data_IF_818169447386
#
_entry.id   IF_818169447386
#
_cell.length_a   1.000
_cell.length_b   1.000
_cell.length_c   1.000
_cell.angle_alpha   90.00
_cell.angle_beta   90.00
_cell.angle_gamma   90.00
#
_symmetry.space_group_name_H-M   'P 1'
#
loop_
_entity.id
_entity.type
_entity.pdbx_description
1 polymer ?
#
# COMPACT_ATOMS: atom_id res chain seq x y z
N UNK A 1 -3.10 44.02 4.93
CA UNK A 1 -1.59 44.18 5.58
C UNK A 1 -0.80 43.47 4.02
N UNK A 2 -0.62 44.53 3.14
CA UNK A 2 -0.17 44.47 2.27
C UNK A 2 2.02 43.87 2.56
N UNK A 3 2.61 42.28 2.24
CA UNK A 3 3.49 41.79 2.22
C UNK A 3 4.59 41.46 0.92
N UNK A 4 5.23 42.70 0.59
CA UNK A 4 5.81 42.55 -0.95
C UNK A 4 7.00 41.39 -0.61
N UNK A 5 6.79 40.53 -1.95
CA UNK A 5 8.29 40.14 -2.28
C UNK A 5 9.35 40.23 -2.77
N UNK A 6 10.36 39.98 -1.86
CA UNK A 6 12.20 40.04 -3.00
C UNK A 6 12.47 39.19 -3.22
N UNK A 7 12.32 39.29 -4.78
CA UNK A 7 12.63 38.41 -5.95
C UNK A 7 14.27 39.41 -5.86
N UNK A 8 15.05 39.21 -5.90
CA UNK A 8 16.21 39.37 -6.16
C UNK A 8 17.36 38.86 -5.63
N UNK A 9 17.39 37.31 -5.86
CA UNK A 9 18.28 36.66 -5.42
C UNK A 9 18.64 34.85 -6.10
N UNK A 10 17.89 35.17 -6.75
CA UNK A 10 17.99 33.55 -7.54
C UNK A 10 18.81 33.63 -9.15
N UNK A 11 18.32 34.84 -10.03
CA UNK A 11 18.95 34.90 -10.97
C UNK A 11 20.60 35.75 -10.75
N UNK A 12 21.36 36.03 -9.72
CA UNK A 12 22.27 36.62 -9.79
C UNK A 12 23.05 35.47 -9.52
N UNK A 13 22.74 34.25 -8.88
CA UNK A 13 23.55 33.59 -8.52
C UNK A 13 24.47 32.48 -9.91
N UNK A 14 22.87 32.85 -11.38
CA UNK A 14 23.09 31.84 -12.21
C UNK A 14 24.49 32.57 -13.41
N UNK A 15 23.88 33.90 -13.01
CA UNK A 15 24.65 34.64 -14.04
C UNK A 15 26.18 34.48 -14.04
N UNK A 16 26.87 34.19 -12.50
CA UNK A 16 28.13 34.03 -12.81
C UNK A 16 28.88 33.14 -13.25
N UNK A 17 27.54 31.93 -13.83
CA UNK A 17 28.69 30.64 -14.41
C UNK A 17 28.35 30.72 -15.98
N UNK A 18 27.45 31.63 -16.52
CA UNK A 18 27.68 31.72 -18.09
C UNK A 18 29.16 32.36 -18.67
N UNK A 19 29.73 31.64 -18.96
CA UNK A 19 31.16 32.08 -19.78
C UNK A 19 29.95 32.35 -21.40
N UNK A 20 30.81 33.70 -22.12
CA UNK A 20 30.58 33.89 -23.35
C UNK A 20 31.22 32.76 -24.33
N UNK A 21 30.08 32.49 -24.90
CA UNK A 21 30.33 31.37 -26.33
C UNK A 21 31.26 32.19 -27.16
N UNK A 22 32.11 31.44 -27.57
CA UNK A 22 33.43 31.85 -28.96
C UNK A 22 33.04 31.16 -29.39
N UNK A 23 32.22 31.35 -30.74
CA UNK A 23 32.38 30.88 -32.22
C UNK A 23 33.82 31.23 -32.62
N UNK A 24 34.64 30.66 -33.20
CA UNK A 24 35.36 30.33 -34.43
C UNK A 24 36.48 29.23 -34.33
N UNK A 25 36.11 28.13 -35.42
CA UNK A 25 37.55 27.16 -35.62
C UNK A 25 38.09 27.72 -36.85
N UNK A 26 39.42 27.18 -36.61
CA UNK A 26 39.82 26.99 -37.82
C UNK A 26 40.86 25.97 -38.23
N UNK A 27 41.07 25.13 -38.98
CA UNK A 27 41.63 23.82 -39.65
C UNK A 27 42.98 24.45 -39.57
N UNK A 28 43.78 22.78 -39.64
CA UNK A 28 44.74 22.02 -39.66
C UNK A 28 46.33 22.13 -40.12
N UNK A 29 47.09 21.54 -39.52
CA UNK A 29 48.25 21.05 -40.10
C UNK A 29 49.55 21.01 -39.35
N UNK A 30 50.58 19.77 -39.73
CA UNK A 30 51.36 19.01 -38.96
C UNK A 30 52.85 20.41 -39.30
N UNK A 31 53.44 19.79 -38.34
CA UNK A 31 54.71 20.69 -38.70
C UNK A 31 55.88 19.45 -36.97
N UNK A 32 56.68 18.40 -37.47
CA UNK A 32 57.86 17.91 -36.94
C UNK A 32 58.99 19.48 -35.93
N UNK A 33 59.18 18.83 -35.42
CA UNK A 33 60.56 19.56 -35.11
C UNK A 33 60.93 19.73 -33.34
N UNK A 34 62.26 18.61 -33.23
CA UNK A 34 62.82 19.15 -31.89
C UNK A 34 62.62 20.44 -31.07
N UNK A 35 62.83 20.36 -29.44
CA UNK A 35 64.00 21.21 -28.43
C UNK A 35 63.56 20.35 -27.51
N UNK A 36 64.68 19.70 -26.75
CA UNK A 36 65.72 19.97 -26.03
C UNK A 36 65.22 20.18 -24.35
N UNK A 37 65.61 19.08 -23.53
CA UNK A 37 65.34 18.81 -22.47
C UNK A 37 66.34 20.03 -21.48
N UNK A 38 65.77 20.88 -21.07
CA UNK A 38 66.29 21.28 -19.43
C UNK A 38 65.06 21.96 -18.65
N UNK A 39 64.01 21.81 -17.72
CA UNK A 39 63.43 21.92 -16.75
C UNK A 39 62.98 20.53 -15.69
N UNK A 40 64.19 19.82 -15.31
CA UNK A 40 63.67 18.99 -14.65
C UNK A 40 63.99 19.61 -12.96
N UNK A 41 63.28 19.88 -12.07
CA UNK A 41 62.86 20.51 -10.55
C UNK A 41 61.92 21.10 -10.27
N UNK A 42 61.26 21.84 -11.23
CA UNK A 42 59.63 22.04 -11.33
C UNK A 42 58.50 21.38 -11.20
N UNK A 43 59.05 20.04 -12.43
CA UNK A 43 57.93 18.69 -12.28
C UNK A 43 57.22 17.84 -11.19
N UNK A 44 58.29 17.52 -10.50
CA UNK A 44 58.16 16.80 -9.37
C UNK A 44 56.58 17.09 -8.14
N UNK A 45 56.85 18.45 -8.22
CA UNK A 45 55.60 19.25 -7.05
C UNK A 45 54.65 19.23 -8.15
N UNK A 46 54.46 19.20 -9.15
CA UNK A 46 53.01 19.38 -9.88
C UNK A 46 52.69 18.04 -10.20
N UNK A 47 54.26 17.44 -10.46
CA UNK A 47 53.06 16.00 -10.73
C UNK A 47 52.79 15.09 -9.44
N UNK A 48 52.91 15.21 -8.55
CA UNK A 48 52.45 15.17 -6.94
C UNK A 48 51.27 15.97 -6.84
N UNK A 49 51.14 16.88 -6.91
CA UNK A 49 49.90 17.69 -6.72
C UNK A 49 48.70 17.63 -8.00
N UNK A 50 49.03 16.69 -9.25
CA UNK A 50 47.87 16.52 -10.00
C UNK A 50 47.59 14.90 -10.18
N UNK A 51 48.26 14.48 -9.35
CA UNK A 51 48.26 12.67 -9.03
C UNK A 51 46.96 13.02 -7.60
N UNK A 52 47.68 14.10 -6.79
CA UNK A 52 46.68 14.23 -5.36
C UNK A 52 45.42 14.79 -6.01
N UNK A 53 44.85 15.73 -7.25
CA UNK A 53 43.73 16.45 -7.58
C UNK A 53 43.07 15.05 -8.44
N UNK A 54 43.53 14.45 -8.97
CA UNK A 54 43.25 13.09 -10.17
C UNK A 54 42.18 12.15 -8.57
N UNK A 55 43.55 11.59 -7.61
CA UNK A 55 42.51 10.98 -7.20
C UNK A 55 41.41 11.38 -5.90
N UNK A 56 41.59 12.63 -5.92
CA UNK A 56 40.77 13.54 -5.50
C UNK A 56 39.10 13.59 -6.06
N UNK A 57 39.12 13.70 -7.24
CA UNK A 57 38.39 13.79 -8.47
C UNK A 57 37.62 12.26 -8.44
N UNK A 58 38.33 11.01 -8.58
CA UNK A 58 38.20 10.27 -8.74
C UNK A 58 37.17 9.30 -7.38
N UNK A 59 38.02 9.95 -6.60
CA UNK A 59 37.13 9.87 -5.09
C UNK A 59 35.60 10.42 -4.88
N UNK A 60 35.53 11.86 -5.52
CA UNK A 60 34.43 12.30 -4.97
C UNK A 60 33.17 11.61 -5.92
N UNK A 61 33.59 11.07 -7.21
CA UNK A 61 32.60 10.41 -8.24
C UNK A 61 32.05 9.30 -7.95
N UNK A 62 33.20 8.44 -7.43
CA UNK A 62 32.48 6.87 -6.69
C UNK A 62 31.99 7.45 -4.98
N UNK A 63 32.33 8.18 -4.68
CA UNK A 63 31.81 8.48 -2.85
C UNK A 63 30.31 9.32 -3.06
N UNK A 64 30.29 10.12 -4.09
CA UNK A 64 28.79 10.85 -4.13
C UNK A 64 27.77 10.23 -4.74
N UNK A 65 27.93 8.68 -5.04
CA UNK A 65 26.76 7.26 -5.39
C UNK A 65 26.64 7.05 -4.24
N UNK A 66 27.35 7.06 -3.32
CA UNK A 66 27.29 6.14 -1.61
C UNK A 66 25.93 6.64 -0.95
N UNK A 67 25.04 5.53 -0.93
CA UNK A 67 23.71 5.90 -0.41
C UNK A 67 24.27 6.12 1.03
N UNK A 68 24.78 5.34 1.84
CA UNK A 68 25.04 5.65 3.35
C UNK A 68 26.05 4.16 3.79
N UNK A 69 27.15 4.87 4.99
CA UNK A 69 28.27 4.26 5.44
C UNK A 69 27.80 3.70 6.82
N UNK A 70 28.05 2.38 6.64
CA UNK A 70 27.00 1.37 7.69
C UNK A 70 28.07 1.80 9.29
N UNK A 71 27.29 2.05 10.45
CA UNK A 71 27.48 2.51 11.67
C UNK A 71 28.75 2.03 12.07
N UNK A 72 29.15 0.44 12.26
CA UNK A 72 30.06 -0.77 12.37
C UNK A 72 31.46 0.03 11.81
N UNK A 73 31.40 1.15 10.73
CA UNK A 73 32.63 1.26 9.98
C UNK A 73 32.81 2.75 10.78
N UNK A 74 32.06 3.62 11.32
CA UNK A 74 32.34 4.38 11.63
C UNK A 74 33.06 4.61 12.92
N UNK A 75 32.32 3.58 13.61
CA UNK A 75 32.96 2.82 15.04
C UNK A 75 34.47 2.61 14.97
N UNK A 76 34.55 1.74 14.40
CA UNK A 76 36.10 0.83 14.28
C UNK A 76 37.21 1.80 14.55
N UNK A 77 37.64 1.52 15.57
CA UNK A 77 39.16 2.00 15.89
C UNK A 77 40.30 2.10 14.99
N UNK A 78 39.84 1.85 13.79
CA UNK A 78 41.02 1.19 12.92
C UNK A 78 41.66 3.01 11.88
N UNK A 79 42.39 2.65 11.64
CA UNK A 79 42.95 3.48 10.88
C UNK A 79 41.79 4.39 9.28
N UNK A 80 42.10 5.81 9.30
CA UNK A 80 41.14 6.21 8.21
C UNK A 80 41.17 5.82 6.73
N UNK A 81 42.25 4.89 6.50
CA UNK A 81 42.54 4.97 4.81
C UNK A 81 42.08 2.93 5.05
N UNK A 82 42.11 2.73 6.13
CA UNK A 82 41.44 1.02 6.23
C UNK A 82 40.23 1.12 5.86
N UNK A 83 39.32 2.39 6.84
CA UNK A 83 37.93 2.82 6.74
C UNK A 83 37.30 2.95 5.18
N UNK A 84 38.43 3.83 4.70
CA UNK A 84 37.92 4.37 3.09
C UNK A 84 38.45 3.31 2.30
N UNK A 85 39.09 1.92 2.77
CA UNK A 85 39.21 0.78 1.67
C UNK A 85 38.28 -0.52 1.60
N UNK A 86 37.61 -0.29 2.81
CA UNK A 86 36.76 -0.65 3.44
C UNK A 86 35.01 -0.61 2.87
N UNK A 87 35.22 0.86 3.09
CA UNK A 87 33.91 1.44 2.39
C UNK A 87 33.80 1.28 0.90
N UNK A 88 34.62 1.30 0.34
CA UNK A 88 34.99 0.97 -1.37
C UNK A 88 34.79 -0.41 -1.45
N UNK A 89 35.31 -1.05 -1.04
CA UNK A 89 35.17 -2.79 -1.03
C UNK A 89 33.96 -3.11 -0.73
N UNK A 90 33.05 -2.47 0.21
CA UNK A 90 31.86 -2.27 0.23
C UNK A 90 30.92 -2.17 -0.95
N UNK A 91 31.19 -1.16 -1.29
CA UNK A 91 30.40 -0.32 -2.60
C UNK A 91 31.02 -1.45 -3.96
N UNK A 92 31.95 -1.74 -4.00
CA UNK A 92 32.22 -2.75 -5.06
C UNK A 92 31.78 -4.25 -5.09
N UNK A 93 31.52 -4.74 -3.74
CA UNK A 93 30.37 -5.87 -3.91
C UNK A 93 29.02 -5.41 -3.95
N UNK A 94 28.17 -4.14 -3.46
CA UNK A 94 26.82 -3.90 -3.85
C UNK A 94 26.73 -3.89 -5.86
N UNK A 95 27.89 -2.58 -6.53
CA UNK A 95 27.82 -2.75 -7.53
C UNK A 95 28.15 -3.98 -8.55
N UNK A 96 28.55 -4.89 -7.68
CA UNK A 96 29.08 -6.49 -8.45
C UNK A 96 27.36 -7.25 -8.50
N UNK A 97 26.64 -6.91 -7.19
CA UNK A 97 25.72 -7.65 -7.15
C UNK A 97 24.32 -6.71 -7.93
N UNK A 98 24.50 -5.60 -7.86
CA UNK A 98 23.36 -5.09 -8.87
C UNK A 98 24.00 -5.07 -10.78
N UNK A 99 24.82 -5.77 -11.13
CA UNK A 99 25.63 -5.80 -11.99
C UNK A 99 26.19 -4.56 -12.61
N UNK A 100 26.37 -3.64 -12.07
CA UNK A 100 26.70 -2.02 -12.55
C UNK A 100 28.26 -2.28 -12.79
N UNK A 101 28.14 -2.51 -14.24
CA UNK A 101 30.00 -2.55 -14.53
C UNK A 101 30.83 -1.24 -14.51
N UNK A 102 29.97 0.24 -15.05
CA UNK A 102 30.11 0.80 -15.21
C UNK A 102 30.85 1.78 -13.97
N UNK A 103 30.04 1.09 -12.91
CA UNK A 103 30.43 1.35 -11.33
C UNK A 103 31.41 0.47 -10.96
N UNK A 104 31.40 -0.21 -11.05
CA UNK A 104 32.57 -1.27 -10.46
C UNK A 104 33.91 -0.73 -10.77
N UNK A 105 34.18 -0.57 -12.40
CA UNK A 105 35.38 -0.40 -12.70
C UNK A 105 35.84 1.58 -12.13
N UNK A 106 34.81 1.79 -11.78
CA UNK A 106 35.57 3.61 -11.27
C UNK A 106 35.74 3.39 -10.04
N UNK A 107 35.00 2.13 -9.00
CA UNK A 107 35.24 2.17 -7.57
C UNK A 107 36.18 1.02 -7.44
N UNK A 108 36.69 0.52 -8.56
CA UNK A 108 37.92 -0.58 -8.65
C UNK A 108 39.31 0.63 -8.82
N UNK A 109 39.54 0.92 -9.63
CA UNK A 109 39.95 2.24 -9.97
C UNK A 109 40.46 3.14 -8.29
N UNK A 110 39.42 4.12 -8.36
CA UNK A 110 39.53 4.56 -6.69
C UNK A 110 40.08 3.50 -5.78
N UNK A 111 39.50 2.20 -5.57
CA UNK A 111 40.19 1.52 -4.79
C UNK A 111 41.95 1.41 -5.01
N UNK A 112 42.47 1.33 -6.23
CA UNK A 112 43.66 1.48 -6.71
C UNK A 112 44.54 2.41 -5.58
N UNK A 113 43.88 3.77 -6.66
CA UNK A 113 44.53 4.75 -6.18
C UNK A 113 44.44 5.17 -4.16
N UNK A 114 43.96 4.51 -3.90
CA UNK A 114 43.38 4.71 -2.29
C UNK A 114 44.66 3.70 -1.80
N UNK A 115 44.83 2.63 -2.41
CA UNK A 115 46.05 1.47 -1.83
C UNK A 115 47.50 2.29 -1.87
N UNK A 116 48.02 2.78 -3.05
CA UNK A 116 48.99 3.53 -3.61
C UNK A 116 49.24 4.56 -2.17
N UNK A 117 48.40 5.15 -1.49
CA UNK A 117 48.77 6.58 -1.02
C UNK A 117 48.85 6.01 0.44
N UNK A 118 49.94 7.03 1.80
CA UNK A 118 50.29 6.56 2.57
C UNK A 118 49.16 7.18 3.38
N UNK A 119 49.46 6.90 4.69
CA UNK A 119 48.19 7.08 5.64
C UNK A 119 47.71 8.73 5.86
N UNK A 120 49.22 9.45 5.49
CA UNK A 120 49.09 10.83 5.95
C UNK A 120 48.71 11.64 4.94
N UNK A 121 48.84 11.22 3.60
CA UNK A 121 48.17 11.42 2.36
C UNK A 121 46.67 11.25 2.04
N UNK A 122 46.25 10.14 2.59
CA UNK A 122 44.54 9.83 2.81
C UNK A 122 44.36 10.62 4.02
N UNK A 123 44.53 11.16 5.06
CA UNK A 123 44.13 11.74 5.89
C UNK A 123 44.14 13.29 5.18
N UNK A 124 44.95 14.02 4.52
CA UNK A 124 44.87 15.26 3.98
C UNK A 124 44.09 15.07 2.71
N UNK A 125 43.59 13.91 2.06
CA UNK A 125 42.35 13.97 0.83
C UNK A 125 41.11 14.31 1.57
N UNK A 126 41.06 13.50 2.71
CA UNK A 126 39.53 13.72 3.46
C UNK A 126 39.75 14.78 3.79
N UNK A 127 40.47 15.54 4.29
CA UNK A 127 40.58 17.18 4.97
C UNK A 127 40.11 17.67 4.13
N UNK A 128 40.66 17.82 2.91
CA UNK A 128 40.24 18.67 1.44
C UNK A 128 38.93 18.06 0.84
N UNK A 129 38.14 16.99 1.01
CA UNK A 129 37.13 16.66 0.79
C UNK A 129 35.66 17.33 1.72
N UNK A 130 36.34 17.09 3.11
CA UNK A 130 35.50 17.56 3.59
C UNK A 130 35.37 19.38 4.00
N UNK A 131 36.70 19.98 3.44
CA UNK A 131 36.27 21.71 3.31
C UNK A 131 35.77 22.03 2.18
N UNK A 132 35.76 21.15 0.63
CA UNK A 132 34.90 21.20 -0.31
C UNK A 132 33.58 20.72 0.11
N UNK A 133 33.04 20.06 0.92
CA UNK A 133 31.65 19.70 1.20
C UNK A 133 31.13 21.22 2.35
N UNK A 134 32.28 21.26 3.15
CA UNK A 134 31.66 22.41 4.13
C UNK A 134 31.45 24.31 3.23
N UNK A 135 32.25 24.13 2.10
CA UNK A 135 32.17 25.09 0.89
C UNK A 135 30.41 25.17 0.25
N UNK A 136 30.23 23.69 -0.10
CA UNK A 136 29.25 23.46 -1.11
C UNK A 136 27.88 23.07 0.15
N UNK A 137 28.00 23.47 1.23
CA UNK A 137 27.11 22.86 2.39
C UNK A 137 25.60 23.81 2.01
N UNK A 138 25.34 25.09 2.06
CA UNK A 138 24.29 25.74 1.62
C UNK A 138 23.82 25.51 0.14
N UNK A 139 24.89 24.57 -0.85
CA UNK A 139 23.84 24.07 -1.86
C UNK A 139 23.04 22.85 -1.53
N UNK A 140 24.52 22.33 -1.11
CA UNK A 140 23.76 20.54 -0.68
C UNK A 140 22.68 20.40 0.11
N UNK A 141 22.26 21.70 0.98
CA UNK A 141 21.14 21.94 1.58
C UNK A 141 19.73 22.13 0.54
N UNK A 142 20.42 23.04 -0.16
CA UNK A 142 19.03 23.54 -1.08
C UNK A 142 19.22 22.29 -1.74
N UNK A 143 19.67 21.08 -2.51
CA UNK A 143 19.19 20.43 -2.96
C UNK A 143 18.35 18.84 -2.17
N UNK A 144 18.78 18.75 -1.68
CA UNK A 144 18.11 17.87 -0.24
C UNK A 144 17.02 18.31 -0.23
N UNK A 145 16.49 20.16 0.32
CA UNK A 145 15.60 20.51 0.84
C UNK A 145 14.46 20.34 -0.80
N UNK A 146 15.00 20.95 -2.08
CA UNK A 146 14.26 21.01 -3.24
C UNK A 146 13.82 19.12 -3.85
N UNK A 147 14.58 18.58 -3.64
CA UNK A 147 15.02 17.09 -3.31
C UNK A 147 13.34 16.31 -2.49
N UNK A 148 13.55 16.91 -1.39
CA UNK A 148 12.68 16.29 -0.43
C UNK A 148 10.74 17.00 -0.38
N UNK A 149 11.03 18.37 -1.36
CA UNK A 149 9.84 18.91 -1.53
C UNK A 149 9.18 18.15 -2.84
N UNK A 150 10.18 17.67 -3.54
CA UNK A 150 9.73 17.33 -5.07
C UNK A 150 9.00 15.61 -4.52
N UNK A 151 9.51 15.04 -3.97
CA UNK A 151 9.55 13.85 -3.05
C UNK A 151 7.46 14.10 -2.31
N UNK A 152 7.93 14.91 -1.75
CA UNK A 152 6.55 15.35 -1.28
C UNK A 152 5.35 15.59 -1.88
N UNK A 153 5.61 16.33 -3.17
CA UNK A 153 4.79 17.02 -4.18
C UNK A 153 4.22 15.85 -4.95
N UNK A 154 5.41 14.63 -5.30
CA UNK A 154 5.09 13.05 -5.56
C UNK A 154 3.68 12.75 -4.59
N UNK A 155 3.96 12.06 -3.89
CA UNK A 155 3.10 11.85 -2.65
C UNK A 155 1.65 12.73 -2.60
N UNK A 156 1.62 14.07 -2.75
CA UNK A 156 0.58 14.67 -2.70
C UNK A 156 -0.09 14.26 -4.27
N UNK A 157 0.29 14.35 -5.25
CA UNK A 157 -0.36 14.23 -6.60
C UNK A 157 -0.95 12.92 -6.65
N UNK A 158 -0.29 11.62 -6.04
CA UNK A 158 -0.51 10.18 -5.95
C UNK A 158 -1.42 10.31 -4.86
N UNK A 159 -1.46 10.84 -4.36
CA UNK A 159 -3.00 10.47 -3.48
C UNK A 159 -4.26 11.36 -3.54
N UNK A 160 -3.70 12.84 -4.50
CA UNK A 160 -4.95 13.08 -5.40
C UNK A 160 -5.50 12.58 -6.15
N UNK A 161 -4.81 11.24 -7.34
CA UNK A 161 -4.92 10.74 -8.19
C UNK A 161 -5.85 9.59 -7.86
N UNK A 162 -5.39 9.31 -6.37
CA UNK A 162 -5.93 8.10 -5.73
C UNK A 162 -7.34 8.40 -5.05
N UNK A 163 -7.84 9.62 -4.46
CA UNK A 163 -9.07 10.09 -4.74
C UNK A 163 -9.91 10.24 -5.20
N UNK A 164 -9.44 11.16 -6.87
CA UNK A 164 -10.02 11.19 -7.68
C UNK A 164 -10.63 9.81 -8.10
N UNK A 165 -10.13 8.93 -8.38
CA UNK A 165 -10.43 7.63 -8.87
C UNK A 165 -11.41 6.85 -8.16
N UNK A 166 -11.51 7.20 -6.87
CA UNK A 166 -12.50 6.87 -6.11
C UNK A 166 -13.47 7.11 -5.88
N UNK A 167 -13.46 8.63 -6.31
CA UNK A 167 -15.01 9.88 -6.34
C UNK A 167 -15.59 9.46 -7.65
N UNK A 168 -14.56 9.22 -8.75
CA UNK A 168 -14.95 8.63 -9.81
C UNK A 168 -16.08 7.31 -9.97
N UNK A 169 -15.25 6.23 -9.22
CA UNK A 169 -15.93 5.06 -8.72
C UNK A 169 -17.62 5.44 -8.18
N UNK A 170 -16.95 6.19 -7.01
CA UNK A 170 -18.22 6.56 -6.40
C UNK A 170 -19.56 7.13 -7.29
N UNK A 171 -19.44 8.05 -8.40
CA UNK A 171 -20.19 8.94 -8.82
C UNK A 171 -20.80 7.34 -10.12
N UNK A 172 -19.85 6.94 -10.43
CA UNK A 172 -20.44 5.90 -11.65
C UNK A 172 -21.40 4.53 -10.42
N UNK A 173 -21.54 4.32 -9.34
CA UNK A 173 -22.37 3.91 -8.56
C UNK A 173 -23.39 4.41 -8.22
N UNK A 174 -23.72 5.30 -8.11
CA UNK A 174 -23.98 6.43 -7.69
C UNK A 174 -25.21 6.99 -8.87
N UNK A 175 -24.88 6.71 -10.17
CA UNK A 175 -25.05 6.97 -11.64
C UNK A 175 -26.10 5.18 -11.96
N UNK A 176 -25.54 4.53 -11.84
CA UNK A 176 -25.79 3.43 -11.90
C UNK A 176 -27.11 3.01 -11.04
N UNK A 177 -27.17 3.04 -9.65
CA UNK A 177 -28.37 3.22 -8.38
C UNK A 177 -29.26 3.97 -9.39
N UNK A 178 -28.96 4.99 -9.74
CA UNK A 178 -30.23 5.75 -10.35
C UNK A 178 -30.92 5.35 -11.56
N UNK A 179 -29.83 5.10 -12.63
CA UNK A 179 -30.58 4.25 -13.66
C UNK A 179 -30.82 2.93 -13.58
N UNK A 180 -30.85 1.93 -12.65
CA UNK A 180 -31.54 0.78 -12.68
C UNK A 180 -32.72 0.90 -11.62
N UNK A 181 -32.75 2.21 -10.49
CA UNK A 181 -34.33 1.91 -10.03
C UNK A 181 -35.07 2.73 -10.65
N UNK A 182 -35.02 3.69 -11.68
CA UNK A 182 -35.76 3.92 -12.83
C UNK A 182 -36.28 3.01 -13.98
N UNK A 183 -35.51 2.02 -14.38
CA UNK A 183 -35.86 0.51 -14.94
C UNK A 183 -36.54 0.24 -14.16
N UNK A 184 -36.37 -0.30 -13.21
CA UNK A 184 -36.82 -1.22 -12.08
C UNK A 184 -38.67 -0.60 -11.98
N UNK A 185 -38.54 0.68 -11.54
CA UNK A 185 -40.09 1.49 -11.46
C UNK A 185 -40.87 1.42 -12.31
N UNK A 186 -40.64 1.17 -13.62
CA UNK A 186 -41.37 1.06 -15.07
C UNK A 186 -41.60 -1.12 -15.03
N UNK A 187 -41.04 -1.71 -14.20
CA UNK A 187 -40.78 -3.09 -14.27
C UNK A 187 -41.33 -3.48 -12.49
N UNK A 188 -42.16 -2.41 -11.86
CA UNK A 188 -42.32 -2.73 -10.47
C UNK A 188 -43.75 -3.71 -10.68
N UNK A 189 -44.85 -4.05 -11.68
CA UNK A 189 -45.86 -4.88 -11.32
C UNK A 189 -45.23 -5.93 -11.40
N UNK A 190 -44.26 -6.79 -12.72
CA UNK A 190 -43.15 -7.87 -12.54
C UNK A 190 -42.31 -7.86 -11.21
N UNK A 191 -41.94 -6.84 -10.24
CA UNK A 191 -40.85 -7.29 -9.50
C UNK A 191 -41.59 -7.64 -8.29
N UNK A 192 -42.89 -6.87 -8.30
CA UNK A 192 -43.92 -7.53 -6.83
C UNK A 192 -44.58 -8.98 -7.83
N UNK A 193 -44.78 -9.31 -8.41
CA UNK A 193 -45.10 -10.48 -8.34
C UNK A 193 -44.29 -11.71 -8.00
N UNK A 194 -42.69 -11.19 -8.28
CA UNK A 194 -41.66 -11.69 -8.16
C UNK A 194 -41.58 -12.17 -6.90
N UNK A 195 -41.84 -10.90 -6.07
CA UNK A 195 -42.06 -10.90 -4.66
C UNK A 195 -42.65 -11.52 -3.50
N UNK A 196 -43.71 -11.89 -4.38
CA UNK A 196 -45.04 -12.90 -3.58
C UNK A 196 -44.52 -14.13 -3.87
N UNK A 197 -44.30 -14.74 -5.02
CA UNK A 197 -43.69 -16.03 -5.39
C UNK A 197 -42.48 -16.15 -4.35
N UNK A 198 -41.30 -15.28 -4.56
CA UNK A 198 -40.20 -15.97 -3.82
C UNK A 198 -40.75 -16.55 -2.71
N UNK A 199 -41.70 -15.68 -1.92
CA UNK A 199 -41.92 -15.62 -0.76
C UNK A 199 -42.80 -16.85 -0.43
N UNK A 200 -43.70 -17.58 -1.15
CA UNK A 200 -43.77 -18.69 -1.83
C UNK A 200 -42.80 -20.03 -1.31
N UNK A 201 -41.33 -19.66 -1.36
CA UNK A 201 -40.73 -20.70 -1.65
C UNK A 201 -39.80 -21.00 0.19
N UNK A 202 -39.97 -22.63 0.00
CA UNK A 202 -39.22 -22.76 1.12
C UNK A 202 -37.81 -22.75 1.59
N UNK A 203 -37.50 -23.71 0.19
CA UNK A 203 -36.34 -24.16 0.16
C UNK A 203 -35.35 -22.71 -0.49
N UNK A 204 -33.60 -22.93 0.01
CA UNK A 204 -33.27 -22.09 -0.06
C UNK A 204 -32.19 -22.32 -1.58
N UNK A 205 -32.07 -23.66 -1.65
CA UNK A 205 -31.73 -23.79 -3.22
C UNK A 205 -32.88 -23.14 -4.34
N UNK A 206 -34.13 -23.40 -4.28
CA UNK A 206 -35.42 -22.84 -5.19
C UNK A 206 -35.43 -21.44 -4.80
N UNK A 207 -35.34 -20.54 -3.72
CA UNK A 207 -35.07 -19.23 -3.74
C UNK A 207 -33.73 -18.80 -4.44
N UNK A 208 -32.52 -19.47 -4.50
CA UNK A 208 -31.54 -19.34 -5.26
C UNK A 208 -31.65 -19.37 -6.95
N UNK A 209 -32.30 -20.71 -6.96
CA UNK A 209 -32.22 -20.81 -8.55
C UNK A 209 -33.17 -19.52 -9.57
N UNK A 210 -34.24 -19.46 -8.53
CA UNK A 210 -35.58 -18.25 -8.80
C UNK A 210 -35.15 -16.98 -8.86
N UNK A 211 -33.73 -16.41 -8.17
CA UNK A 211 -33.30 -15.11 -7.92
C UNK A 211 -32.65 -15.45 -9.27
N UNK A 212 -31.84 -15.62 -9.32
CA UNK A 212 -31.43 -16.43 -10.91
C UNK A 212 -31.56 -15.97 -11.91
N UNK A 213 -32.51 -16.79 -12.06
CA UNK A 213 -33.70 -16.84 -13.26
C UNK A 213 -34.37 -15.16 -13.09
N UNK A 214 -34.74 -14.69 -12.53
CA UNK A 214 -35.08 -13.17 -12.26
C UNK A 214 -34.59 -12.42 -12.64
N UNK A 215 -33.00 -12.85 -12.15
CA UNK A 215 -31.68 -11.56 -12.66
C UNK A 215 -31.70 -11.53 -14.14
N UNK A 216 -31.39 -13.09 -14.56
CA UNK A 216 -31.30 -13.21 -16.28
C UNK A 216 -32.48 -12.46 -17.34
N UNK A 217 -33.50 -12.80 -16.71
CA UNK A 217 -35.00 -11.97 -17.30
C UNK A 217 -35.32 -10.66 -17.34
N UNK A 218 -34.53 -10.13 -16.30
CA UNK A 218 -34.37 -8.81 -16.13
C UNK A 218 -33.17 -8.22 -16.97
N UNK A 219 -32.16 -8.31 -16.94
CA UNK A 219 -31.34 -8.36 -17.83
C UNK A 219 -31.67 -8.82 -19.23
N UNK A 220 -32.17 -9.41 -19.74
CA UNK A 220 -32.41 -9.79 -20.87
C UNK A 220 -33.52 -8.36 -21.73
N UNK A 221 -34.11 -8.20 -20.76
CA UNK A 221 -35.41 -6.97 -21.02
C UNK A 221 -34.65 -5.24 -21.20
N UNK A 222 -33.62 -5.59 -20.32
CA UNK A 222 -32.56 -4.31 -20.61
C UNK A 222 -32.27 -4.63 -22.08
N UNK A 223 -31.34 -5.43 -22.04
CA UNK A 223 -30.75 -5.72 -23.29
C UNK A 223 -31.71 -5.46 -24.63
N UNK A 224 -32.70 -5.49 -24.39
CA UNK A 224 -33.81 -5.44 -25.88
C UNK A 224 -34.20 -4.07 -26.02
N UNK A 225 -34.06 -2.96 -24.91
CA UNK A 225 -34.08 -1.18 -24.73
C UNK A 225 -32.73 -0.96 -25.50
N UNK A 226 -32.84 -0.69 -26.36
CA UNK A 226 -31.83 0.17 -27.38
C UNK A 226 -31.07 1.24 -26.27
N UNK A 227 -31.51 1.97 -25.48
CA UNK A 227 -30.88 2.78 -24.43
C UNK A 227 -30.21 1.96 -23.94
N UNK A 228 -30.26 1.31 -23.16
CA UNK A 228 -29.22 0.46 -22.15
C UNK A 228 -28.11 -0.66 -22.94
N UNK A 229 -28.02 -0.61 -24.46
CA UNK A 229 -27.29 -1.41 -25.07
C UNK A 229 -25.63 -0.68 -24.54
N UNK A 230 -25.13 0.53 -24.81
CA UNK A 230 -24.15 1.68 -24.83
C UNK A 230 -23.96 1.51 -23.07
N UNK A 231 -24.75 1.23 -22.01
CA UNK A 231 -24.79 1.61 -21.25
C UNK A 231 -24.20 -0.10 -20.15
N UNK A 232 -24.56 -0.89 -20.41
CA UNK A 232 -24.41 -1.80 -20.75
C UNK A 232 -22.87 -2.44 -21.32
N UNK A 233 -22.88 -2.26 -22.25
CA UNK A 233 -21.19 -2.42 -23.43
C UNK A 233 -20.19 -1.94 -21.95
N UNK A 234 -20.37 -0.89 -21.53
CA UNK A 234 -19.44 -0.26 -20.66
C UNK A 234 -19.16 -0.57 -19.55
N UNK A 235 -20.52 -0.97 -18.41
CA UNK A 235 -20.54 -0.54 -17.25
C UNK A 235 -21.56 -1.97 -17.17
N UNK A 236 -21.57 -3.02 -17.50
CA UNK A 236 -22.18 -4.65 -17.33
C UNK A 236 -22.07 -5.18 -16.05
N UNK A 237 -20.71 -5.31 -15.31
CA UNK A 237 -20.74 -5.84 -14.17
C UNK A 237 -21.58 -4.64 -13.15
N UNK A 238 -21.56 -3.37 -12.88
CA UNK A 238 -21.61 -2.16 -12.28
C UNK A 238 -23.47 -2.15 -12.38
N UNK A 239 -23.97 -2.56 -13.19
CA UNK A 239 -25.32 -2.72 -13.19
C UNK A 239 -25.97 -3.79 -12.86
N UNK A 240 -25.11 -4.99 -13.33
CA UNK A 240 -26.06 -6.04 -12.67
C UNK A 240 -25.41 -5.88 -11.28
N UNK A 241 -24.71 -6.07 -10.59
CA UNK A 241 -24.61 -5.46 -9.05
C UNK A 241 -25.23 -4.67 -7.95
N UNK A 242 -25.86 -3.62 -9.23
CA UNK A 242 -26.61 -2.75 -8.19
C UNK A 242 -28.46 -3.08 -8.66
N UNK A 243 -28.79 -3.82 -9.45
CA UNK A 243 -29.36 -4.54 -9.62
C UNK A 243 -29.81 -5.74 -8.54
N UNK A 244 -29.12 -6.38 -8.57
CA UNK A 244 -29.17 -7.27 -7.45
C UNK A 244 -29.18 -6.27 -5.88
N UNK A 245 -28.47 -5.71 -5.74
CA UNK A 245 -28.74 -5.40 -4.45
C UNK A 245 -30.36 -4.60 -4.18
N UNK A 246 -30.65 -3.86 -5.16
CA UNK A 246 -32.40 -3.71 -5.06
C UNK A 246 -33.15 -4.34 -5.15
N UNK A 247 -33.22 -5.67 -5.96
CA UNK A 247 -33.82 -6.44 -5.52
C UNK A 247 -33.62 -7.74 -4.55
N UNK A 248 -32.15 -7.73 -4.10
CA UNK A 248 -32.41 -8.82 -3.08
C UNK A 248 -32.62 -7.94 -2.02
N UNK A 249 -32.33 -6.28 -1.57
CA UNK A 249 -32.74 -5.74 -0.52
C UNK A 249 -34.85 -5.76 -0.54
N UNK A 250 -35.35 -6.08 -1.61
CA UNK A 250 -37.07 -5.74 -1.54
C UNK A 250 -37.46 -7.75 -0.98
N UNK A 251 -36.62 -8.62 -1.15
CA UNK A 251 -36.98 -9.88 -0.41
C UNK A 251 -36.21 -10.67 0.75
N UNK A 252 -35.02 -9.45 1.09
CA UNK A 252 -34.23 -9.81 2.37
C UNK A 252 -34.49 -10.67 3.41
N UNK A 253 -35.61 -10.33 4.09
CA UNK A 253 -36.00 -10.81 5.07
C UNK A 253 -36.62 -12.02 4.69
N UNK A 254 -37.13 -12.65 3.49
CA UNK A 254 -37.76 -14.16 3.82
C UNK A 254 -36.32 -14.77 2.75
N UNK A 255 -35.38 -13.97 2.30
CA UNK A 255 -33.99 -14.71 1.92
C UNK A 255 -33.27 -14.98 3.55
N UNK A 256 -33.27 -14.22 4.36
CA UNK A 256 -32.25 -14.34 5.43
C UNK A 256 -32.28 -15.28 6.43
N UNK A 257 -34.24 -15.36 6.75
CA UNK A 257 -35.11 -16.45 7.25
C UNK A 257 -36.03 -17.11 6.86
N UNK A 258 -35.49 -18.37 5.96
CA UNK A 258 -36.17 -19.09 5.02
C UNK A 258 -37.20 -20.01 5.64
N UNK A 259 -36.70 -20.35 7.23
CA UNK A 259 -37.64 -20.81 8.52
C UNK A 259 -38.32 -19.73 9.05
N UNK A 260 -38.41 -18.79 8.68
CA UNK A 260 -38.99 -17.65 9.48
C UNK A 260 -38.39 -17.44 11.54
N UNK A 261 -39.52 -17.56 12.13
CA UNK A 261 -39.52 -17.44 13.58
C UNK A 261 -38.55 -18.39 14.16
N UNK A 262 -38.45 -19.82 13.38
CA UNK A 262 -37.41 -20.68 13.72
C UNK A 262 -35.79 -19.73 13.66
N UNK A 263 -35.59 -19.35 12.87
CA UNK A 263 -34.28 -18.63 12.61
C UNK A 263 -34.23 -17.76 13.13
N UNK A 264 -35.51 -16.38 13.83
CA UNK A 264 -34.81 -15.47 14.53
C UNK A 264 -35.15 -15.79 16.17
N UNK A 265 -35.32 -16.98 16.42
CA UNK A 265 -35.32 -17.64 17.82
C UNK A 265 -33.10 -18.15 17.48
N UNK A 266 -32.67 -18.62 16.94
CA UNK A 266 -31.75 -19.17 17.25
C UNK A 266 -30.64 -18.25 16.80
N UNK A 267 -30.68 -17.24 16.62
CA UNK A 267 -30.52 -15.92 16.24
C UNK A 267 -30.67 -15.57 17.39
N UNK A 268 -31.38 -15.20 18.75
CA UNK A 268 -31.81 -14.56 19.78
C UNK A 268 -31.10 -14.98 20.92
N UNK A 269 -31.23 -16.38 20.98
CA UNK A 269 -30.04 -17.23 21.66
C UNK A 269 -28.91 -17.08 21.48
N UNK A 270 -28.78 -17.31 20.57
CA UNK A 270 -26.84 -16.77 20.45
C UNK A 270 -26.53 -15.70 20.22
N UNK A 271 -27.02 -14.37 20.35
CA UNK A 271 -26.79 -12.86 20.43
C UNK A 271 -27.29 -12.86 22.16
N UNK A 272 -28.08 -13.33 22.69
CA UNK A 272 -28.29 -13.48 24.31
C UNK A 272 -26.88 -13.94 24.99
N UNK A 273 -26.29 -14.63 24.27
CA UNK A 273 -25.33 -16.00 24.62
C UNK A 273 -23.90 -14.78 24.93
N UNK A 274 -23.77 -14.20 23.08
CA UNK A 274 -22.89 -13.66 23.10
C UNK A 274 -22.36 -12.18 23.95
N UNK A 275 -23.97 -11.58 24.14
CA UNK A 275 -24.10 -10.66 24.91
C UNK A 275 -23.78 -10.67 26.61
N UNK A 276 -23.87 -11.93 26.80
CA UNK A 276 -23.34 -12.36 28.26
C UNK A 276 -22.06 -12.52 28.28
N UNK A 277 -21.17 -13.28 27.52
CA UNK A 277 -19.90 -13.20 27.10
C UNK A 277 -19.46 -12.23 26.91
N UNK A 278 -20.21 -10.79 26.17
CA UNK A 278 -19.27 -9.77 26.15
C UNK A 278 -18.96 -9.28 27.66
N UNK A 279 -19.85 -9.08 28.38
CA UNK A 279 -19.65 -8.60 29.76
C UNK A 279 -18.52 -9.12 30.48
N UNK A 280 -18.15 -10.50 30.56
CA UNK A 280 -17.33 -10.76 31.60
C UNK A 280 -15.92 -10.97 30.39
N UNK A 281 -15.42 -11.39 28.69
CA UNK A 281 -14.25 -10.90 28.73
C UNK A 281 -13.83 -9.56 28.14
N UNK A 282 -12.67 -9.72 28.65
CA UNK A 282 -11.37 -8.66 28.64
C UNK A 282 -10.58 -9.77 27.31
N UNK A 283 -10.05 -8.92 26.69
CA UNK A 283 -8.79 -8.84 25.30
C UNK A 283 -8.04 -10.07 26.61
N UNK A 284 -7.35 -9.97 27.21
CA UNK A 284 -6.82 -10.78 28.41
C UNK A 284 -7.35 -12.18 28.83
N UNK A 285 -8.18 -12.64 28.99
CA UNK A 285 -9.31 -13.83 29.00
C UNK A 285 -8.44 -15.20 28.73
N UNK A 286 -7.93 -15.94 29.22
CA UNK A 286 -7.67 -17.42 29.31
C UNK A 286 -7.87 -18.00 28.18
N UNK A 287 -9.74 -17.67 27.98
CA UNK A 287 -10.43 -18.99 27.02
C UNK A 287 -10.02 -18.26 25.70
N UNK A 288 -9.54 -16.93 25.69
CA UNK A 288 -9.19 -16.40 23.59
C UNK A 288 -8.00 -16.83 23.87
N UNK A 289 -6.84 -16.87 24.28
CA UNK A 289 -5.38 -17.06 24.04
C UNK A 289 -4.43 -16.40 23.12
N UNK A 290 -5.34 -14.66 23.11
CA UNK A 290 -4.52 -13.91 22.78
C UNK A 290 -3.27 -13.37 23.09
N UNK A 291 -2.32 -13.55 22.08
CA UNK A 291 -0.82 -13.55 22.21
C UNK A 291 -0.30 -11.91 23.14
N UNK A 292 0.26 -11.70 24.00
CA UNK A 292 0.74 -10.60 24.51
C UNK A 292 1.22 -9.42 24.13
N UNK A 293 1.57 -9.54 22.68
CA UNK A 293 2.37 -8.90 21.76
C UNK A 293 1.26 -7.90 21.18
N UNK A 294 -0.21 -8.82 20.80
CA UNK A 294 -0.94 -7.65 20.44
C UNK A 294 -2.58 -7.21 20.92
N UNK A 295 -2.38 -7.25 22.34
CA UNK A 295 -2.86 -6.73 23.08
C UNK A 295 -2.92 -5.25 23.50
N UNK A 296 -1.57 -4.53 23.17
CA UNK A 296 -1.56 -3.34 22.70
C UNK A 296 -2.40 -2.63 21.74
N UNK A 297 -2.81 -3.44 20.61
CA UNK A 297 -3.69 -2.88 19.63
C UNK A 297 -5.01 -2.65 19.78
N UNK A 298 -5.40 -3.50 20.98
CA UNK A 298 -6.56 -3.69 21.77
C UNK A 298 -7.54 -2.06 21.63
N UNK A 299 -8.55 -2.13 21.31
CA UNK A 299 -9.59 -2.86 21.52
C UNK A 299 -9.97 -3.44 19.86
N UNK A 300 -8.99 -2.88 18.91
CA UNK A 300 -9.11 -3.19 17.92
C UNK A 300 -10.52 -2.71 17.43
N UNK A 301 -10.63 -1.01 16.90
CA UNK A 301 -12.33 0.00 16.90
C UNK A 301 -12.13 -0.43 15.48
N UNK A 302 -11.18 -0.38 14.71
CA UNK A 302 -11.46 0.06 13.15
C UNK A 302 -12.09 -0.90 12.68
N UNK A 303 -11.48 -2.92 13.19
CA UNK A 303 -11.75 -4.04 12.64
C UNK A 303 -13.61 -4.05 13.01
N UNK A 304 -14.03 -3.62 14.43
CA UNK A 304 -15.35 -3.54 15.19
C UNK A 304 -16.49 -2.96 14.45
N UNK A 305 -15.62 -1.52 13.83
CA UNK A 305 -16.31 -0.68 13.13
C UNK A 305 -16.76 -0.87 11.30
N UNK A 306 -15.94 -2.04 11.14
CA UNK A 306 -16.08 -2.43 9.92
C UNK A 306 -16.79 -3.80 9.93
N UNK A 307 -16.75 -4.43 11.10
CA UNK A 307 -18.29 -5.84 11.15
C UNK A 307 -19.20 -5.23 11.60
N UNK A 308 -19.63 -3.95 12.25
CA UNK A 308 -20.72 -3.29 12.56
C UNK A 308 -21.87 -3.23 11.47
N UNK A 309 -21.01 -2.81 9.99
CA UNK A 309 -21.74 -2.81 8.80
C UNK A 309 -22.40 -3.93 8.20
N UNK A 310 -22.27 -4.95 8.64
CA UNK A 310 -22.74 -6.40 8.37
C UNK A 310 -23.95 -6.09 8.60
N UNK A 311 -24.71 -5.98 9.72
CA UNK A 311 -26.08 -5.21 10.05
C UNK A 311 -27.26 -4.36 8.95
N UNK A 312 -26.32 -3.47 8.09
CA UNK A 312 -27.07 -2.81 6.96
C UNK A 312 -26.84 -3.36 6.03
N UNK A 313 -25.70 -4.16 5.66
CA UNK A 313 -25.63 -5.28 4.54
C UNK A 313 -26.44 -5.94 3.85
N UNK A 314 -27.43 -5.80 2.70
CA UNK A 314 -28.37 -6.76 2.54
C UNK A 314 -28.38 -7.50 1.42
N UNK A 315 -27.01 -7.74 0.47
CA UNK A 315 -26.63 -8.60 -0.35
C UNK A 315 -25.46 -9.67 0.63
N UNK A 316 -25.45 -10.63 -0.30
CA UNK A 316 -24.41 -11.49 0.08
C UNK A 316 -22.88 -11.37 0.32
N UNK A 317 -22.79 -10.68 -1.20
CA UNK A 317 -21.59 -10.10 -1.49
C UNK A 317 -21.13 -8.46 -0.57
N UNK A 318 -22.17 -8.19 -0.19
CA UNK A 318 -21.81 -6.80 0.64
C UNK A 318 -21.50 -7.09 2.24
N UNK A 319 -22.19 -8.39 2.58
CA UNK A 319 -21.67 -9.35 3.85
C UNK A 319 -20.49 -9.55 4.23
N UNK A 320 -20.40 -9.98 2.69
CA UNK A 320 -18.74 -10.99 2.25
C UNK A 320 -17.81 -9.66 2.58
N UNK A 321 -17.71 -8.54 2.13
CA UNK A 321 -17.33 -7.44 2.09
C UNK A 321 -16.89 -6.78 3.28
N UNK A 322 -17.85 -6.74 3.99
CA UNK A 322 -17.53 -6.61 5.72
C UNK A 322 -16.72 -7.44 6.26
N UNK A 323 -16.75 -8.09 6.51
CA UNK A 323 -15.90 -9.80 6.65
C UNK A 323 -14.45 -9.22 6.47
N UNK A 324 -13.82 -9.13 4.74
CA UNK A 324 -12.77 -9.31 4.72
C UNK A 324 -12.36 -7.70 4.94
N UNK A 325 -13.29 -6.79 4.67
CA UNK A 325 -12.40 -5.42 5.50
C UNK A 325 -12.45 -5.87 6.97
N UNK A 326 -12.77 -6.32 7.59
CA UNK A 326 -12.84 -6.34 8.84
C UNK A 326 -11.47 -7.22 9.50
N UNK A 327 -11.26 -8.20 8.69
CA UNK A 327 -9.90 -8.91 8.03
C UNK A 327 -9.00 -8.05 7.73
N UNK A 328 -8.70 -7.70 7.06
CA UNK A 328 -7.81 -7.06 6.33
C UNK A 328 -7.33 -5.50 7.66
N UNK A 329 -8.46 -4.84 8.12
CA UNK A 329 -8.19 -3.99 9.18
C UNK A 329 -7.60 -4.61 10.76
N UNK A 330 -7.13 -6.23 11.03
CA UNK A 330 -6.59 -6.59 11.75
C UNK A 330 -5.42 -6.87 11.70
N UNK A 331 -5.27 -7.66 10.19
CA UNK A 331 -4.29 -7.92 9.46
C UNK A 331 -3.10 -7.21 9.98
N UNK A 332 -3.76 -5.65 9.61
CA UNK A 332 -2.99 -3.92 9.28
C UNK A 332 -2.14 -4.05 10.99
N UNK A 333 -3.73 -4.04 11.89
CA UNK A 333 -3.14 -3.59 13.23
C UNK A 333 -2.72 -4.58 14.07
N UNK A 334 -2.55 -5.80 13.22
CA UNK A 334 -1.52 -6.97 14.03
C UNK A 334 0.00 -6.67 13.69
N UNK A 335 -0.04 -5.76 12.47
CA UNK A 335 1.29 -5.68 11.47
C UNK A 335 1.83 -4.78 12.30
N UNK A 336 1.17 -4.01 13.28
CA UNK A 336 1.91 -2.77 13.62
C UNK A 336 2.93 -3.03 15.10
N UNK A 337 2.31 -4.62 15.56
CA UNK A 337 3.09 -4.72 17.08
C UNK A 337 4.34 -5.85 16.42
N UNK A 338 5.03 -5.38 15.18
CA UNK A 338 6.49 -5.56 14.91
C UNK A 338 6.20 -6.96 15.36
N UNK A 339 5.47 -7.83 14.79
CA UNK A 339 5.70 -9.70 14.33
C UNK A 339 5.16 -9.98 13.36
N UNK A 340 5.45 -11.03 13.02
CA UNK A 340 4.66 -11.54 11.80
C UNK A 340 3.53 -12.24 12.23
N UNK A 341 2.32 -11.93 11.77
CA UNK A 341 0.90 -12.40 12.84
C UNK A 341 0.83 -13.49 12.01
N UNK A 342 0.99 -15.05 12.05
CA UNK A 342 0.39 -16.71 11.21
C UNK A 342 -1.01 -16.08 11.62
N UNK A 343 -1.97 -16.98 10.63
CA UNK A 343 -3.23 -17.15 10.85
C UNK A 343 -3.52 -17.53 12.42
N UNK A 344 -2.61 -18.65 13.25
CA UNK A 344 -3.23 -18.81 14.65
C UNK A 344 -3.51 -17.55 15.63
N UNK A 345 -2.76 -16.34 15.69
CA UNK A 345 -2.98 -15.59 15.94
C UNK A 345 -3.97 -14.21 15.76
N UNK A 346 -4.44 -14.49 14.47
CA UNK A 346 -5.03 -14.12 14.33
C UNK A 346 -6.68 -14.67 14.65
N UNK A 347 -6.99 -15.54 14.70
CA UNK A 347 -8.82 -16.31 15.23
C UNK A 347 -8.78 -15.64 16.56
N UNK A 348 -7.99 -15.52 17.56
CA UNK A 348 -8.24 -15.26 18.86
C UNK A 348 -8.68 -14.08 18.79
N UNK A 349 -8.40 -12.84 18.15
CA UNK A 349 -8.74 -11.45 18.41
C UNK A 349 -9.75 -10.90 17.28
N UNK A 350 -9.95 -12.09 16.09
CA UNK A 350 -11.58 -12.05 15.61
C UNK A 350 -12.37 -12.67 15.98
N UNK A 351 -12.04 -13.50 16.57
CA UNK A 351 -13.43 -14.00 17.82
C UNK A 351 -13.63 -12.75 19.00
N UNK A 352 -12.75 -12.35 19.48
CA UNK A 352 -13.13 -11.27 20.56
C UNK A 352 -13.67 -10.29 19.57
N UNK A 353 -13.48 -9.64 18.69
CA UNK A 353 -14.25 -8.76 17.67
C UNK A 353 -15.37 -9.05 17.57
N UNK A 354 -15.63 -9.94 16.77
CA UNK A 354 -17.43 -10.70 17.09
C UNK A 354 -18.13 -10.63 18.10
N UNK A 355 -17.26 -10.78 19.70
CA UNK A 355 -18.29 -11.07 20.93
C UNK A 355 -18.41 -9.54 20.98
N UNK A 356 -17.63 -8.89 20.85
CA UNK A 356 -17.89 -7.13 21.39
C UNK A 356 -18.49 -6.59 20.37
N UNK A 357 -18.65 -6.34 18.75
CA UNK A 357 -19.68 -6.04 18.19
C UNK A 357 -21.01 -7.00 18.41
N UNK A 358 -21.40 -8.15 18.44
CA UNK A 358 -22.47 -9.29 18.47
C UNK A 358 -22.90 -8.75 17.42
N UNK A 359 -22.96 -8.63 16.30
CA UNK A 359 -23.63 -8.64 14.76
C UNK A 359 -25.34 -9.53 15.39
N UNK A 360 -25.99 -8.90 14.84
CA UNK A 360 -27.71 -8.94 14.35
C UNK A 360 -28.17 -10.25 13.42
N UNK A 361 -28.39 -11.16 13.76
CA UNK A 361 -28.74 -12.26 12.91
C UNK A 361 -27.71 -12.82 12.26
N UNK A 362 -26.62 -13.15 13.66
CA UNK A 362 -25.45 -13.98 13.07
C UNK A 362 -25.64 -15.31 12.37
N UNK A 363 -26.21 -16.09 12.60
CA UNK A 363 -26.21 -17.18 12.26
C UNK A 363 -27.14 -17.45 10.64
N UNK A 364 -27.91 -16.41 11.02
CA UNK A 364 -28.73 -16.45 9.52
C UNK A 364 -27.73 -15.75 8.69
N UNK A 365 -27.01 -14.75 8.97
CA UNK A 365 -26.27 -14.16 8.09
C UNK A 365 -25.19 -15.18 7.56
N UNK A 366 -24.72 -16.27 8.42
CA UNK A 366 -23.95 -17.30 7.73
C UNK A 366 -24.47 -18.30 6.86
N UNK A 367 -26.10 -18.54 7.06
CA UNK A 367 -26.91 -19.07 6.27
C UNK A 367 -26.75 -18.61 4.78
N UNK A 368 -27.49 -17.66 4.99
CA UNK A 368 -27.71 -16.36 4.02
C UNK A 368 -26.73 -16.04 2.52
N UNK A 369 -25.00 -16.28 3.52
CA UNK A 369 -24.11 -15.87 2.60
C UNK A 369 -23.76 -17.37 1.78
N UNK A 370 -23.63 -18.33 2.89
CA UNK A 370 -23.77 -19.97 2.31
C UNK A 370 -23.78 -20.03 1.35
N UNK A 371 -25.65 -19.85 1.40
CA UNK A 371 -26.52 -20.30 0.20
C UNK A 371 -26.55 -19.69 -0.55
N UNK A 372 -26.82 -18.02 -0.46
CA UNK A 372 -26.79 -17.54 -1.78
C UNK A 372 -25.25 -16.77 -2.48
N UNK A 373 -24.13 -17.18 -1.94
CA UNK A 373 -23.15 -17.01 -2.71
C UNK A 373 -22.26 -18.36 -3.09
N UNK A 374 -22.99 -19.51 -2.88
CA UNK A 374 -22.17 -20.90 -3.42
C UNK A 374 -21.47 -20.69 -4.24
N UNK A 375 -20.36 -21.03 -4.51
CA UNK A 375 -19.15 -20.93 -5.74
C UNK A 375 -18.67 -19.85 -6.35
N UNK A 376 -19.40 -18.49 -6.02
CA UNK A 376 -19.17 -17.21 -6.36
C UNK A 376 -17.91 -16.61 -5.39
N UNK A 377 -17.70 -17.40 -4.11
CA UNK A 377 -16.54 -17.12 -2.90
C UNK A 377 -15.60 -17.52 -3.21
N UNK A 378 -14.39 -16.97 -3.91
CA UNK A 378 -13.03 -17.35 -4.04
C UNK A 378 -11.69 -16.83 -3.58
N UNK A 379 -10.59 -17.48 -3.24
CA UNK A 379 -9.62 -16.83 -2.88
C UNK A 379 -9.50 -16.47 -1.76
N UNK A 380 -9.04 -14.72 -1.52
CA UNK A 380 -8.78 -14.25 -0.36
C UNK A 380 -10.26 -14.04 0.25
N UNK A 381 -11.10 -14.05 0.32
CA UNK A 381 -12.39 -13.77 0.38
C UNK A 381 -13.12 -14.75 1.20
N UNK A 382 -12.99 -16.13 -0.12
CA UNK A 382 -13.75 -17.66 0.54
C UNK A 382 -12.57 -17.90 2.08
N UNK A 383 -11.03 -17.62 1.92
CA UNK A 383 -10.07 -17.69 3.31
C UNK A 383 -11.04 -16.89 4.92
N UNK A 384 -11.15 -15.69 4.62
CA UNK A 384 -11.66 -14.48 5.10
C UNK A 384 -13.28 -15.32 5.90
N UNK A 385 -13.79 -15.66 4.77
CA UNK A 385 -15.17 -16.22 5.26
C UNK A 385 -15.04 -17.24 6.29
N UNK A 386 -14.45 -18.11 5.60
CA UNK A 386 -14.16 -19.67 6.59
C UNK A 386 -13.80 -19.19 7.93
N UNK A 387 -12.67 -18.38 8.04
CA UNK A 387 -12.18 -18.25 9.51
C UNK A 387 -13.31 -17.00 10.31
N UNK A 388 -14.08 -16.45 9.22
CA UNK A 388 -15.37 -16.10 10.00
C UNK A 388 -16.62 -17.49 10.61
N UNK A 389 -16.92 -17.82 9.84
CA UNK A 389 -18.20 -19.19 9.82
C UNK A 389 -16.84 -19.75 11.31
N UNK A 390 -15.67 -20.08 11.54
CA UNK A 390 -15.06 -20.72 12.20
C UNK A 390 -14.98 -20.48 13.47
N UNK A 391 -14.85 -19.00 13.81
CA UNK A 391 -14.85 -17.87 14.41
C UNK A 391 -16.20 -18.09 15.54
N UNK A 392 -17.45 -18.12 14.55
CA UNK A 392 -18.73 -18.05 15.33
C UNK A 392 -19.00 -19.44 15.48
N UNK A 393 -18.81 -20.42 15.04
CA UNK A 393 -18.95 -21.68 15.68
C UNK A 393 -17.91 -22.18 17.07
N UNK A 394 -17.19 -21.65 16.88
CA UNK A 394 -16.28 -21.66 18.32
C UNK A 394 -16.78 -21.22 19.43
N UNK A 395 -17.55 -19.62 18.91
CA UNK A 395 -18.06 -18.70 19.90
C UNK A 395 -19.43 -19.61 20.96
N UNK A 396 -19.77 -20.33 19.57
CA UNK A 396 -21.21 -21.40 20.45
C UNK A 396 -20.79 -22.07 21.34
N UNK A 397 -19.34 -22.99 21.24
CA UNK A 397 -19.12 -23.71 21.89
C UNK A 397 -18.31 -23.13 23.78
N UNK A 398 -17.89 -22.00 23.04
CA UNK A 398 -17.83 -21.53 24.73
C UNK A 398 -18.99 -21.08 25.65
N UNK A 399 -18.50 -21.02 27.27
CA UNK A 399 -19.12 -21.50 28.13
C UNK A 399 -18.83 -20.22 28.87
N UNK A 400 -19.74 -19.52 29.84
CA UNK A 400 -19.37 -18.08 30.86
C UNK A 400 -18.72 -18.71 31.79
N UNK A 401 -17.70 -19.32 31.90
CA UNK A 401 -16.49 -19.52 32.99
C UNK A 401 -15.66 -18.72 33.64
N UNK A 402 -15.48 -18.63 34.98
CA UNK A 402 -14.76 -17.44 35.61
C UNK A 402 -13.23 -17.25 35.50
#
# INVERSE_FOLDING_TARGET
MRLQPHLNSSDDILAKYRKPSAESSPVKENGHSKKSSKVLKSDNLNQEANSFTDVKKKLRLVLGNTSEIPYFIKQNPCSMKIKLETILRLEMGKARKLREWSSAARIAEALRCVQLLDERHCLKLIQSLRADLRLRATYLRYLVSSKQELLFTEMYLNTLQDQIKHDRIQCEFYFASVCVREFLSEQEPLVMAFCDEFRRLSLADEKCDFLQNFYLRLFEIMNENKHWQDVLHKRDFLVKVTLERCIMSRVYFNAIYPNGDGDRDRDRVLHEHIGTLSKSLRPEHKDLLIPSAFLRESPWLPAQEALRALDAARTPRDKLRCVSRCAKCLVDLLGLSGSCAAADDFTPVLVYVIIKVNPVALLSTVQFVNSFNAGQIRGEDEYWWTQFCSAVEYIKTMDYSD
#
